data_IF_254297555231
#
_entry.id   IF_254297555231
#
_cell.length_a   1.000
_cell.length_b   1.000
_cell.length_c   1.000
_cell.angle_alpha   90.00
_cell.angle_beta   90.00
_cell.angle_gamma   90.00
#
_symmetry.space_group_name_H-M   'P 1'
#
loop_
_entity.id
_entity.type
_entity.pdbx_description
1 polymer ?
#
# COMPACT_ATOMS: atom_id res chain seq x y z
N UNK A 1 -18.91 11.04 -19.30
CA UNK A 1 -20.05 10.46 -18.22
C UNK A 1 -19.47 10.76 -16.95
N UNK A 2 -18.62 10.59 -16.50
CA UNK A 2 -17.93 10.42 -14.99
C UNK A 2 -17.42 12.16 -14.41
N UNK A 3 -16.81 12.45 -15.52
CA UNK A 3 -16.83 13.85 -15.12
C UNK A 3 -18.28 14.93 -15.08
N UNK A 4 -19.22 14.61 -15.99
CA UNK A 4 -20.35 15.35 -15.91
C UNK A 4 -21.21 14.52 -15.10
N UNK A 5 -21.55 13.67 -14.18
CA UNK A 5 -21.74 13.36 -12.67
C UNK A 5 -21.13 14.19 -11.17
N UNK A 6 -19.62 13.99 -11.86
CA UNK A 6 -18.98 14.39 -10.63
C UNK A 6 -19.12 16.35 -10.60
N UNK A 7 -19.13 16.37 -11.67
CA UNK A 7 -19.68 18.20 -11.58
C UNK A 7 -21.19 18.91 -11.40
N UNK A 8 -22.26 17.10 -11.79
CA UNK A 8 -23.63 17.93 -11.24
C UNK A 8 -23.30 17.64 -9.68
N UNK A 9 -23.01 16.66 -9.03
CA UNK A 9 -22.48 16.61 -7.85
C UNK A 9 -22.02 17.59 -7.50
N UNK A 10 -20.51 17.87 -7.62
CA UNK A 10 -20.36 19.21 -7.02
C UNK A 10 -21.03 20.88 -7.43
N UNK A 11 -22.16 20.47 -8.16
CA UNK A 11 -23.11 21.76 -7.96
C UNK A 11 -24.34 21.56 -7.68
N UNK A 12 -24.36 20.68 -7.03
CA UNK A 12 -25.67 20.46 -5.80
C UNK A 12 -25.87 21.05 -4.80
N UNK A 13 -24.43 20.94 -4.25
CA UNK A 13 -24.52 22.10 -2.75
C UNK A 13 -24.01 20.44 -1.63
N UNK A 14 -24.47 19.36 -2.33
CA UNK A 14 -24.31 18.24 -1.48
C UNK A 14 -23.00 17.71 -1.38
N UNK A 15 -22.41 17.51 -0.06
CA UNK A 15 -21.38 16.63 1.06
C UNK A 15 -21.50 15.87 1.51
N UNK A 16 -20.49 14.89 1.01
CA UNK A 16 -20.65 13.86 1.57
C UNK A 16 -21.10 13.73 3.13
N UNK A 17 -21.72 13.07 3.97
CA UNK A 17 -21.70 12.95 5.44
C UNK A 17 -20.51 12.32 5.89
N UNK A 18 -19.73 11.71 5.59
CA UNK A 18 -18.96 10.71 5.77
C UNK A 18 -17.30 11.77 5.46
N UNK A 19 -16.72 12.37 6.08
CA UNK A 19 -15.76 13.32 5.48
C UNK A 19 -14.53 12.89 6.72
N UNK A 20 -14.03 13.32 7.30
CA UNK A 20 -12.61 13.65 7.55
C UNK A 20 -11.80 12.59 8.79
N UNK A 21 -12.69 11.76 9.58
CA UNK A 21 -12.27 11.40 11.03
C UNK A 21 -12.55 10.07 10.89
N UNK A 22 -12.74 9.04 9.49
CA UNK A 22 -12.30 7.83 9.00
C UNK A 22 -11.16 7.24 9.47
N UNK A 23 -11.07 6.57 10.23
CA UNK A 23 -9.96 5.02 10.22
C UNK A 23 -9.53 4.55 8.61
N UNK A 24 -8.15 4.58 8.10
CA UNK A 24 -8.30 3.89 7.20
C UNK A 24 -8.23 2.08 6.83
N UNK A 25 -8.56 1.75 5.99
CA UNK A 25 -8.61 -0.08 6.01
C UNK A 25 -7.06 -0.61 6.25
N UNK A 26 -6.71 -1.71 5.84
CA UNK A 26 -5.65 -2.50 5.54
C UNK A 26 -5.39 -2.55 3.82
N UNK A 27 -4.24 -2.12 4.04
CA UNK A 27 -4.00 -1.85 2.32
C UNK A 27 -4.59 -0.76 1.42
N UNK A 28 -4.76 0.89 2.49
CA UNK A 28 -5.49 1.71 1.48
C UNK A 28 -4.70 2.23 0.27
N UNK A 29 -3.73 2.47 0.70
CA UNK A 29 -2.62 3.53 0.03
C UNK A 29 -2.38 2.10 -1.23
N UNK A 30 -2.18 0.84 -0.90
CA UNK A 30 -2.39 0.00 -2.43
C UNK A 30 -3.45 -0.04 -3.06
N UNK A 31 -4.81 -0.23 -2.57
CA UNK A 31 -6.27 0.09 -3.60
C UNK A 31 -5.52 1.18 -4.47
N UNK A 32 -5.08 2.71 -3.94
CA UNK A 32 -5.74 4.09 -4.40
C UNK A 32 -4.47 3.78 -5.55
N UNK A 33 -2.92 3.13 -5.19
CA UNK A 33 -2.30 2.67 -6.64
C UNK A 33 -2.89 1.57 -7.55
N UNK A 34 -3.28 0.79 -7.15
CA UNK A 34 -4.30 0.01 -8.06
C UNK A 34 -5.50 0.54 -8.76
N UNK A 35 -5.64 1.84 -8.50
CA UNK A 35 -7.32 2.47 -9.32
C UNK A 35 -6.16 3.66 -10.33
N UNK A 36 -5.21 4.14 -9.63
CA UNK A 36 -3.93 4.59 -10.55
C UNK A 36 -3.67 4.41 -11.94
N UNK A 37 -3.26 2.82 -11.54
CA UNK A 37 -2.76 2.31 -12.83
C UNK A 37 -4.08 1.67 -13.47
N UNK A 38 -4.98 1.73 -13.09
CA UNK A 38 -6.40 1.25 -14.04
C UNK A 38 -6.69 2.37 -14.50
N UNK A 39 -6.37 3.65 -14.24
CA UNK A 39 -6.95 4.90 -14.71
C UNK A 39 -5.62 5.29 -15.84
N UNK A 40 -4.38 4.70 -15.66
CA UNK A 40 -3.20 4.84 -16.82
C UNK A 40 -3.71 3.67 -17.83
N UNK A 41 -3.97 2.65 -17.36
CA UNK A 41 -4.17 1.46 -18.72
C UNK A 41 -5.50 1.94 -19.41
N UNK A 42 -6.18 2.36 -18.43
CA UNK A 42 -7.49 2.79 -19.79
C UNK A 42 -7.00 4.59 -20.59
N UNK A 43 -5.97 4.86 -20.00
CA UNK A 43 -5.59 6.47 -20.55
C UNK A 43 -4.68 5.61 -21.88
N UNK A 44 -3.81 4.63 -22.00
CA UNK A 44 -3.08 3.58 -22.64
C UNK A 44 -3.80 2.95 -23.95
N UNK A 45 -4.80 2.39 -23.50
CA UNK A 45 -5.96 1.59 -24.52
C UNK A 45 -6.76 3.12 -25.22
N UNK A 46 -7.09 4.46 -24.41
CA UNK A 46 -7.64 4.98 -25.57
C UNK A 46 -6.62 5.54 -26.55
N UNK A 47 -5.74 5.80 -25.68
CA UNK A 47 -3.91 6.60 -27.01
C UNK A 47 -4.41 5.51 -28.35
N UNK A 48 -4.24 3.79 -27.97
CA UNK A 48 -4.31 3.33 -28.92
C UNK A 48 -5.14 3.26 -29.98
N UNK A 49 -6.50 3.55 -29.48
CA UNK A 49 -8.04 3.80 -30.53
C UNK A 49 -7.50 5.21 -31.52
N UNK A 50 -6.92 6.26 -30.64
CA UNK A 50 -6.94 7.11 -31.26
C UNK A 50 -6.02 6.94 -32.24
N UNK A 51 -4.86 6.47 -32.18
CA UNK A 51 -3.43 6.46 -33.18
C UNK A 51 -4.14 5.40 -34.29
N UNK A 52 -4.96 4.46 -33.93
CA UNK A 52 -5.47 3.70 -35.08
C UNK A 52 -7.09 4.82 -35.82
N UNK A 53 -6.99 5.15 -35.01
CA UNK A 53 -8.04 6.06 -36.49
C UNK A 53 -7.28 6.80 -36.99
N UNK A 54 -6.26 7.82 -36.64
CA UNK A 54 -5.30 8.57 -37.34
C UNK A 54 -4.72 7.49 -38.45
N UNK A 55 -4.12 6.71 -38.09
CA UNK A 55 -3.23 5.46 -39.11
C UNK A 55 -4.25 5.19 -40.12
N UNK A 56 -5.49 4.59 -39.82
CA UNK A 56 -6.62 4.33 -40.57
C UNK A 56 -7.02 5.75 -41.76
N UNK A 57 -7.02 6.82 -41.08
CA UNK A 57 -7.30 7.80 -42.08
C UNK A 57 -6.04 8.09 -43.16
N UNK A 58 -5.14 8.23 -42.55
CA UNK A 58 -3.70 8.57 -43.40
C UNK A 58 -3.30 7.56 -44.38
N UNK A 59 -4.23 6.21 -44.19
CA UNK A 59 -3.35 4.97 -45.07
C UNK A 59 -4.86 5.21 -46.17
N UNK A 60 -6.32 5.64 -45.44
CA UNK A 60 -7.14 5.29 -46.95
C UNK A 60 -6.67 6.94 -48.09
N UNK A 61 -6.40 7.80 -47.20
CA UNK A 61 -6.00 9.35 -48.30
C UNK A 61 -5.12 9.28 -48.67
N UNK A 62 -4.26 8.06 -48.62
CA UNK A 62 -2.42 8.17 -49.02
C UNK A 62 -2.73 7.85 -50.87
N UNK A 63 -2.23 8.91 -50.92
CA UNK A 63 -2.14 9.61 -53.11
C UNK A 63 -0.71 8.26 -53.48
N UNK A 64 0.32 7.57 -52.86
CA UNK A 64 1.37 6.34 -53.26
C UNK A 64 1.30 5.40 -52.03
N UNK A 65 2.18 4.48 -52.28
CA UNK A 65 2.47 3.31 -51.54
C UNK A 65 3.48 4.18 -50.42
N UNK A 66 4.51 4.98 -50.80
CA UNK A 66 5.72 5.61 -49.89
C UNK A 66 4.68 6.48 -48.69
N UNK A 67 3.78 7.15 -49.01
CA UNK A 67 2.71 7.77 -48.29
C UNK A 67 2.10 7.03 -47.53
N UNK A 68 1.88 5.75 -47.46
CA UNK A 68 0.87 4.81 -46.94
C UNK A 68 1.81 4.37 -45.62
N UNK A 69 3.62 4.32 -46.06
CA UNK A 69 4.29 3.41 -45.38
C UNK A 69 4.32 4.22 -44.21
N UNK A 70 5.11 5.17 -44.51
CA UNK A 70 5.30 6.29 -42.94
C UNK A 70 4.22 6.13 -41.87
N UNK A 71 3.16 6.55 -42.05
CA UNK A 71 2.27 6.18 -41.04
C UNK A 71 2.28 4.72 -40.12
N UNK A 72 2.17 3.95 -41.37
CA UNK A 72 2.18 2.43 -41.10
C UNK A 72 3.64 2.24 -40.11
N UNK A 73 4.36 2.24 -40.40
CA UNK A 73 5.96 2.21 -39.51
C UNK A 73 5.69 2.82 -38.12
N UNK A 74 5.27 4.30 -38.23
CA UNK A 74 4.91 5.19 -36.82
C UNK A 74 3.77 4.10 -36.15
N UNK A 75 2.93 3.54 -36.25
CA UNK A 75 1.66 2.76 -35.84
C UNK A 75 2.19 1.51 -35.29
N UNK A 76 3.47 1.02 -35.89
CA UNK A 76 3.72 -0.12 -35.18
C UNK A 76 4.74 -0.16 -34.19
N UNK A 77 5.36 0.80 -34.47
CA UNK A 77 6.50 1.16 -33.69
C UNK A 77 5.74 2.02 -31.81
N UNK A 78 4.38 2.32 -32.73
CA UNK A 78 3.69 3.24 -31.32
C UNK A 78 2.96 1.57 -30.65
N UNK A 79 2.36 0.87 -31.32
CA UNK A 79 1.82 -0.49 -30.67
C UNK A 79 2.89 -1.38 -30.09
N UNK A 80 3.97 -1.26 -30.77
CA UNK A 80 4.90 -2.17 -29.60
C UNK A 80 5.03 -1.32 -28.37
N UNK A 81 5.52 -0.18 -28.26
CA UNK A 81 5.65 0.70 -27.18
C UNK A 81 4.66 0.58 -26.36
N UNK A 82 3.35 1.09 -26.49
CA UNK A 82 2.12 0.48 -25.98
C UNK A 82 2.19 -0.77 -25.46
N UNK A 83 2.27 -1.63 -26.07
CA UNK A 83 2.40 -3.06 -25.86
C UNK A 83 2.87 -3.31 -24.73
N UNK A 84 4.23 -3.28 -24.68
CA UNK A 84 5.36 -3.19 -23.68
C UNK A 84 4.71 -2.73 -22.11
N UNK A 85 4.55 -1.34 -22.45
CA UNK A 85 3.57 -0.49 -21.28
C UNK A 85 2.87 -1.39 -20.79
N UNK A 86 2.01 -2.13 -21.44
CA UNK A 86 0.60 -2.60 -20.88
C UNK A 86 1.30 -3.93 -19.98
N UNK A 87 2.29 -4.59 -20.40
CA UNK A 87 3.12 -5.74 -20.23
C UNK A 87 3.63 -5.18 -18.39
N UNK A 88 4.58 -4.56 -18.56
CA UNK A 88 5.19 -3.78 -17.68
C UNK A 88 3.53 -3.35 -16.48
N UNK A 89 2.57 -2.22 -16.41
CA UNK A 89 1.40 -2.25 -15.61
C UNK A 89 1.03 -3.81 -15.52
N UNK A 90 0.39 -4.48 -16.27
CA UNK A 90 0.23 -5.66 -15.92
C UNK A 90 0.92 -6.85 -14.66
N UNK A 91 2.46 -6.56 -14.63
CA UNK A 91 2.91 -6.75 -13.48
C UNK A 91 3.04 -6.38 -12.31
N UNK A 92 3.03 -5.11 -12.19
CA UNK A 92 2.87 -4.13 -11.33
C UNK A 92 1.39 -4.27 -10.83
N UNK A 93 0.59 -4.32 -11.34
CA UNK A 93 -0.92 -4.32 -10.90
C UNK A 93 -1.01 -6.24 -9.97
N UNK A 94 0.00 -6.83 -10.72
CA UNK A 94 -0.54 -8.34 -9.77
C UNK A 94 0.75 -8.40 -8.36
N UNK A 95 1.56 -7.70 -8.72
CA UNK A 95 2.61 -7.53 -7.17
C UNK A 95 1.47 -6.27 -6.58
N UNK A 96 0.82 -5.10 -6.22
CA UNK A 96 0.37 -4.75 -5.40
C UNK A 96 -1.24 -5.34 -5.44
N UNK A 97 -1.86 -5.97 -6.12
CA UNK A 97 -3.30 -6.90 -5.63
C UNK A 97 -2.25 -7.94 -4.71
N UNK A 98 -1.54 -8.92 -5.05
CA UNK A 98 -0.41 -9.46 -3.80
C UNK A 98 -0.32 -8.76 -2.18
N UNK A 99 0.40 -7.51 -2.34
CA UNK A 99 0.65 -6.81 -1.76
C UNK A 99 -0.26 -6.60 -0.88
N UNK A 100 -1.68 -6.52 -1.59
CA UNK A 100 -2.81 -5.56 -1.05
C UNK A 100 -3.45 -6.88 -0.46
N UNK A 101 -3.87 -8.19 -0.85
CA UNK A 101 -4.18 -9.41 -0.34
C UNK A 101 -2.97 -9.78 1.26
N UNK A 102 -1.86 -9.51 1.21
CA UNK A 102 -1.23 -9.95 2.40
C UNK A 102 -2.08 -8.91 3.53
N UNK A 103 -1.55 -7.80 3.29
CA UNK A 103 -1.67 -6.59 3.94
C UNK A 103 -3.17 -6.59 4.80
N UNK A 104 -4.52 -7.27 3.89
CA UNK A 104 -5.66 -7.07 4.48
C UNK A 104 -6.04 -8.86 5.05
N UNK A 105 -5.29 -9.84 4.75
CA UNK A 105 -5.08 -11.07 5.66
C UNK A 105 -4.28 -10.75 6.63
N UNK A 106 -3.00 -9.67 7.02
CA UNK A 106 -2.63 -9.35 8.58
C UNK A 106 -3.66 -8.56 9.20
N UNK A 107 -4.62 -7.99 8.38
CA UNK A 107 -5.28 -7.00 8.94
C UNK A 107 -6.20 -7.54 9.78
N UNK A 108 -7.07 -8.55 9.14
CA UNK A 108 -8.04 -9.42 9.96
C UNK A 108 -7.59 -10.27 10.64
N UNK A 109 -6.43 -10.68 10.86
CA UNK A 109 -5.85 -11.42 12.12
C UNK A 109 -5.43 -10.30 13.04
N UNK A 110 -5.08 -9.51 12.92
CA UNK A 110 -4.42 -8.58 14.17
C UNK A 110 -5.75 -7.82 14.82
N UNK A 111 -6.91 -7.25 13.83
CA UNK A 111 -8.70 -7.06 14.72
C UNK A 111 -8.42 -7.82 15.13
N UNK A 112 -8.21 -9.37 15.72
CA UNK A 112 -8.53 -10.16 16.88
C UNK A 112 -8.23 -9.72 18.34
N UNK A 113 -7.07 -8.29 17.97
CA UNK A 113 -6.44 -8.05 19.46
C UNK A 113 -7.34 -7.18 20.00
N UNK A 114 -8.14 -6.25 19.00
CA UNK A 114 -9.05 -5.38 19.62
C UNK A 114 -9.92 -6.10 20.66
N UNK A 115 -10.18 -7.05 20.63
CA UNK A 115 -11.34 -8.01 21.28
C UNK A 115 -10.74 -8.50 23.21
N UNK A 116 -9.32 -8.17 23.07
CA UNK A 116 -8.13 -8.25 24.04
C UNK A 116 -7.87 -6.48 24.44
N UNK A 117 -8.39 -5.57 23.98
CA UNK A 117 -8.09 -4.47 24.53
C UNK A 117 -6.45 -3.85 23.48
N UNK A 118 -6.38 -3.95 23.08
CA UNK A 118 -5.61 -3.28 21.71
C UNK A 118 -6.10 -1.86 21.04
N UNK A 119 -5.87 -1.20 20.70
CA UNK A 119 -6.11 -0.31 19.18
C UNK A 119 -5.12 -0.70 17.80
N UNK A 120 -5.47 -1.29 16.79
CA UNK A 120 -5.28 -1.19 16.03
C UNK A 120 -5.51 -0.22 14.75
N UNK A 121 -4.28 0.51 13.90
CA UNK A 121 -4.54 1.03 12.68
C UNK A 121 -4.25 0.65 11.95
N UNK A 122 -4.63 0.67 10.63
CA UNK A 122 -3.94 0.38 9.39
C UNK A 122 -3.29 1.43 8.56
N UNK A 123 -2.53 1.42 7.68
CA UNK A 123 -2.17 2.07 6.11
C UNK A 123 -2.08 3.63 7.17
N UNK A 124 -1.27 3.52 8.51
CA UNK A 124 -0.97 4.62 9.49
C UNK A 124 -0.05 5.82 8.79
N UNK A 125 -0.33 6.77 8.38
CA UNK A 125 0.78 7.56 7.45
C UNK A 125 0.66 8.80 8.82
N UNK A 126 2.23 8.99 9.36
CA UNK A 126 2.56 9.97 10.43
C UNK A 126 3.39 11.13 9.85
N UNK A 127 3.53 10.72 8.69
CA UNK A 127 4.59 11.82 8.29
C UNK A 127 4.09 11.42 6.41
N UNK A 128 3.46 12.70 5.53
CA UNK A 128 3.25 12.82 4.26
C UNK A 128 4.64 12.38 3.29
N UNK A 129 5.83 12.44 3.93
CA UNK A 129 6.92 12.52 2.85
C UNK A 129 7.76 11.00 3.52
N UNK A 130 7.23 10.17 4.47
CA UNK A 130 8.53 8.92 4.82
C UNK A 130 7.39 7.45 4.81
N UNK A 131 6.34 7.55 3.69
CA UNK A 131 5.79 6.70 3.61
C UNK A 131 4.84 5.81 4.84
N UNK A 132 3.76 4.97 4.96
CA UNK A 132 3.05 4.63 5.86
C UNK A 132 3.44 2.86 6.73
N UNK A 133 2.73 3.06 7.52
CA UNK A 133 3.59 1.80 8.49
C UNK A 133 1.91 0.96 7.59
N UNK A 134 2.22 -0.57 7.66
CA UNK A 134 1.24 -1.36 7.35
C UNK A 134 0.00 -1.29 8.25
N UNK A 135 0.60 -1.10 9.68
CA UNK A 135 -0.28 -2.05 10.61
C UNK A 135 -0.01 -1.38 11.80
N UNK A 136 -0.11 -0.30 12.90
CA UNK A 136 0.10 -0.08 14.12
C UNK A 136 -0.72 -0.46 15.50
N UNK A 137 -0.26 -1.35 16.07
CA UNK A 137 -0.96 -1.80 17.06
C UNK A 137 -0.36 -0.85 18.38
N UNK A 138 -1.43 -0.37 19.11
CA UNK A 138 -1.12 0.42 20.05
C UNK A 138 -1.97 -0.19 21.77
N UNK A 139 -0.98 -0.77 22.49
CA UNK A 139 -1.72 -2.15 23.38
C UNK A 139 -1.15 -1.50 24.78
N UNK A 140 -1.66 -1.76 26.14
CA UNK A 140 -1.26 -1.81 27.98
C UNK A 140 -0.07 -1.58 27.38
N UNK A 141 0.68 -2.67 27.13
CA UNK A 141 2.20 -2.81 27.40
C UNK A 141 3.22 -2.00 26.10
N UNK A 142 3.07 -1.52 25.60
CA UNK A 142 3.74 -0.71 24.32
C UNK A 142 3.23 -0.45 22.80
N UNK A 143 3.83 0.00 22.43
CA UNK A 143 3.38 -0.12 20.21
C UNK A 143 4.26 -0.83 19.40
N UNK A 144 3.75 -1.68 18.84
CA UNK A 144 4.02 -3.11 17.64
C UNK A 144 3.96 -2.06 16.49
N UNK A 145 5.01 -1.68 15.96
CA UNK A 145 4.93 -1.70 14.45
C UNK A 145 4.87 -2.76 13.40
N UNK A 146 4.11 -2.97 12.90
CA UNK A 146 3.93 -4.32 12.00
C UNK A 146 4.20 -3.67 10.35
N UNK A 147 5.42 -4.81 10.12
CA UNK A 147 5.33 -4.34 8.28
C UNK A 147 4.96 -5.79 7.47
N UNK A 148 4.53 -5.68 6.78
CA UNK A 148 3.39 -7.01 5.71
C UNK A 148 4.38 -7.07 4.65
N UNK A 149 4.72 -8.39 4.40
CA UNK A 149 5.40 -8.39 3.39
C UNK A 149 4.58 -10.10 2.50
N UNK A 150 4.03 -9.88 1.74
CA UNK A 150 3.68 -11.01 0.60
C UNK A 150 4.76 -11.16 -0.27
N UNK A 151 4.74 -12.41 -0.39
CA UNK A 151 6.00 -12.68 -1.53
C UNK A 151 5.06 -14.08 -2.01
N UNK A 152 5.09 -14.45 -3.58
CA UNK A 152 4.82 -15.64 -4.17
C UNK A 152 5.78 -17.06 -3.74
N UNK A 153 5.03 -17.67 -3.30
CA UNK A 153 6.33 -19.15 -3.09
C UNK A 153 6.41 -20.04 -4.53
N UNK A 154 7.25 -20.69 -4.60
CA UNK A 154 7.61 -21.75 -6.23
C UNK A 154 6.28 -22.54 -6.23
N UNK A 155 6.07 -22.54 -7.06
CA UNK A 155 5.51 -23.41 -7.28
C UNK A 155 6.04 -24.94 -6.92
N UNK A 156 4.61 -25.77 -6.27
CA UNK A 156 4.63 -27.22 -5.98
C UNK A 156 4.49 -27.79 -7.06
N UNK A 157 5.94 -28.12 -7.84
CA UNK A 157 6.04 -29.82 -8.35
C UNK A 157 5.53 -31.00 -7.63
N UNK A 158 4.99 -31.85 -8.15
CA UNK A 158 4.50 -32.76 -6.93
C UNK A 158 5.31 -33.97 -6.72
N UNK A 159 5.41 -33.78 -5.07
CA UNK A 159 6.82 -34.24 -4.56
C UNK A 159 7.55 -33.49 -4.01
N UNK A 160 7.22 -31.87 -4.49
CA UNK A 160 8.52 -30.81 -3.64
C UNK A 160 7.83 -30.55 -2.45
N UNK A 161 9.11 -30.76 -1.21
CA UNK A 161 8.75 -30.08 0.30
C UNK A 161 8.52 -28.89 0.94
N UNK A 162 7.92 -29.00 1.84
CA UNK A 162 7.37 -27.93 2.94
C UNK A 162 8.88 -27.09 3.18
N UNK A 163 10.20 -27.44 2.63
CA UNK A 163 11.04 -26.73 2.36
C UNK A 163 10.96 -25.66 1.55
N UNK A 164 10.42 -25.35 0.63
CA UNK A 164 10.42 -24.12 -0.49
C UNK A 164 9.01 -23.15 0.35
N UNK A 165 8.67 -23.53 0.97
CA UNK A 165 7.39 -22.68 1.64
C UNK A 165 8.46 -21.67 3.12
N UNK A 166 9.58 -22.34 3.19
CA UNK A 166 10.80 -21.67 4.68
C UNK A 166 11.42 -20.53 4.26
N UNK A 167 11.70 -19.58 5.20
CA UNK A 167 12.51 -18.45 5.04
C UNK A 167 13.41 -18.70 6.64
N UNK A 168 15.27 -18.52 6.63
CA UNK A 168 15.30 -17.82 7.23
C UNK A 168 15.46 -16.77 7.88
N UNK A 169 15.41 -16.37 8.84
CA UNK A 169 16.02 -15.11 9.52
C UNK A 169 17.18 -15.27 10.12
N UNK A 170 18.12 -14.34 10.25
CA UNK A 170 19.37 -14.39 11.05
C UNK A 170 19.22 -12.85 11.90
N UNK A 171 18.51 -12.41 12.18
CA UNK A 171 18.20 -11.18 12.63
C UNK A 171 18.46 -9.64 12.09
N UNK A 172 19.15 -9.92 10.70
CA UNK A 172 19.28 -8.60 9.68
C UNK A 172 18.49 -8.97 8.57
N UNK A 173 18.59 -10.19 7.99
CA UNK A 173 18.44 -10.09 6.69
C UNK A 173 17.23 -11.56 6.25
N UNK A 174 16.40 -11.67 5.40
CA UNK A 174 15.17 -12.75 5.33
C UNK A 174 15.95 -13.69 3.78
N UNK A 175 16.37 -14.89 4.32
CA UNK A 175 16.68 -15.55 3.47
C UNK A 175 15.75 -16.83 2.61
N UNK A 176 14.72 -16.32 1.34
CA UNK A 176 14.00 -17.19 1.01
C UNK A 176 14.66 -17.94 -0.26
N UNK A 177 13.86 -19.27 -0.76
CA UNK A 177 14.47 -19.81 -1.31
C UNK A 177 15.41 -19.51 -2.57
N UNK A 178 14.98 -18.43 -3.11
CA UNK A 178 15.12 -17.80 -4.46
C UNK A 178 16.34 -16.40 -4.40
N UNK A 179 16.00 -15.81 -3.44
CA UNK A 179 16.23 -14.29 -3.13
C UNK A 179 16.57 -14.07 -1.95
N UNK A 180 17.78 -13.21 -1.32
CA UNK A 180 17.46 -12.70 -0.20
C UNK A 180 17.14 -11.09 0.34
N UNK A 181 16.60 -10.88 1.10
CA UNK A 181 16.11 -9.44 1.54
C UNK A 181 16.43 -8.81 3.02
N UNK A 182 16.97 -7.40 3.03
CA UNK A 182 16.99 -7.45 4.43
C UNK A 182 15.68 -5.93 4.35
N UNK A 183 15.30 -5.38 3.50
CA UNK A 183 14.50 -4.56 2.97
C UNK A 183 13.36 -4.51 4.27
N UNK A 184 12.88 -5.67 4.13
CA UNK A 184 11.39 -5.85 5.04
C UNK A 184 11.90 -5.56 7.00
N UNK A 185 12.77 -6.11 7.07
CA UNK A 185 13.32 -5.81 8.94
C UNK A 185 14.12 -4.53 8.78
N UNK A 186 15.05 -3.86 8.18
CA UNK A 186 15.48 -2.05 7.68
C UNK A 186 14.18 -1.37 7.85
N UNK A 187 13.16 -1.53 7.55
CA UNK A 187 11.73 -0.88 6.99
C UNK A 187 11.22 -0.79 8.36
N UNK A 188 10.38 -1.88 9.10
CA UNK A 188 10.38 -2.27 10.41
C UNK A 188 11.04 -1.79 11.51
N UNK A 189 12.18 -1.51 11.35
CA UNK A 189 13.10 -0.69 12.34
C UNK A 189 13.38 0.88 12.34
N UNK A 190 13.26 1.22 10.80
CA UNK A 190 13.56 2.33 10.78
C UNK A 190 11.81 2.88 11.35
N UNK A 191 10.74 2.40 11.09
CA UNK A 191 9.49 3.14 11.45
C UNK A 191 9.41 2.92 13.23
N UNK A 192 9.63 1.76 13.47
CA UNK A 192 9.33 1.82 15.03
C UNK A 192 10.58 2.70 15.85
N UNK A 193 11.64 3.06 15.58
CA UNK A 193 12.25 4.30 15.61
C UNK A 193 11.43 5.55 15.76
N UNK A 194 10.92 5.59 14.72
CA UNK A 194 10.46 7.05 14.29
C UNK A 194 8.52 7.53 14.88
N UNK A 195 8.23 6.11 15.27
CA UNK A 195 7.12 6.23 16.42
C UNK A 195 7.49 6.41 17.51
N UNK A 196 8.95 5.77 18.15
CA UNK A 196 9.06 6.02 19.48
C UNK A 196 9.75 7.15 19.57
N UNK A 197 10.65 8.07 18.21
CA UNK A 197 10.49 9.71 18.56
C UNK A 197 9.58 10.42 18.83
N UNK A 198 8.57 10.06 17.81
CA UNK A 198 7.46 10.77 17.59
C UNK A 198 6.46 11.14 19.26
N UNK A 199 6.29 9.66 19.41
CA UNK A 199 5.51 9.78 20.88
C UNK A 199 6.24 10.22 22.38
N UNK A 200 7.86 10.11 22.47
CA UNK A 200 8.58 11.06 23.27
C UNK A 200 8.65 12.27 22.60
N UNK A 201 8.88 12.87 21.91
CA UNK A 201 8.59 14.43 21.30
C UNK A 201 7.32 15.30 21.75
N UNK A 202 6.10 14.49 20.99
CA UNK A 202 4.94 14.74 21.09
C UNK A 202 4.05 13.73 22.09
N UNK A 203 4.22 13.37 22.84
CA UNK A 203 3.66 12.97 24.28
C UNK A 203 4.51 13.17 25.02
N UNK A 204 5.34 13.30 25.36
CA UNK A 204 7.10 13.79 26.18
C UNK A 204 6.91 11.82 27.36
N UNK A 205 6.29 10.90 26.85
CA UNK A 205 6.56 9.79 27.26
C UNK A 205 7.28 8.84 26.66
N UNK A 206 8.05 8.10 27.49
CA UNK A 206 8.86 6.25 26.88
C UNK A 206 8.68 6.02 26.59
N UNK A 207 7.55 5.40 25.57
CA UNK A 207 6.77 4.28 25.98
C UNK A 207 7.24 2.96 24.75
N UNK A 208 7.27 1.95 25.05
CA UNK A 208 8.35 0.59 24.72
C UNK A 208 7.63 0.61 22.98
N UNK A 209 8.32 0.28 22.13
CA UNK A 209 8.03 0.12 20.63
C UNK A 209 8.73 -0.88 20.46
N UNK A 210 7.95 -1.89 19.74
CA UNK A 210 8.32 -3.38 19.14
C UNK A 210 8.28 -3.21 17.69
N UNK A 211 9.51 -3.60 16.89
CA UNK A 211 9.15 -3.98 15.17
C UNK A 211 8.55 -5.53 15.21
N UNK A 212 7.58 -5.23 14.10
CA UNK A 212 7.30 -6.92 13.89
C UNK A 212 7.53 -6.91 12.18
N UNK A 213 7.87 -7.79 11.77
CA UNK A 213 7.72 -8.12 10.14
C UNK A 213 6.61 -9.10 10.22
N UNK A 214 5.34 -9.08 9.49
CA UNK A 214 4.04 -10.40 8.83
C UNK A 214 4.86 -10.97 7.61
N UNK A 215 5.20 -12.15 7.82
CA UNK A 215 5.03 -13.17 6.61
C UNK A 215 4.28 -13.74 6.11
N UNK A 216 2.69 -13.51 6.00
CA UNK A 216 1.86 -14.64 5.58
C UNK A 216 2.20 -15.76 4.71
N UNK A 217 1.82 -16.88 5.32
CA UNK A 217 1.79 -17.98 4.29
C UNK A 217 3.85 -18.29 4.52
N UNK A 218 4.66 -18.11 4.81
CA UNK A 218 5.93 -18.31 5.26
C UNK A 218 5.91 -18.84 6.46
N UNK A 219 6.79 -19.87 6.51
CA UNK A 219 7.26 -20.71 7.45
C UNK A 219 8.87 -20.56 7.91
N UNK A 220 8.80 -19.19 9.17
CA UNK A 220 9.61 -18.68 9.15
C UNK A 220 10.93 -19.71 10.46
N UNK A 221 11.58 -20.11 10.27
CA UNK A 221 13.14 -19.96 10.74
C UNK A 221 14.41 -19.53 11.21
N UNK A 222 14.31 -18.92 12.52
CA UNK A 222 15.12 -18.19 12.99
C UNK A 222 16.28 -18.88 13.26
N UNK A 223 17.11 -18.49 12.46
CA UNK A 223 18.32 -19.02 13.36
C UNK A 223 18.96 -19.01 14.77
N UNK A 224 19.73 -19.88 14.92
CA UNK A 224 20.51 -19.73 16.56
C UNK A 224 21.07 -18.97 16.70
N UNK A 225 20.55 -17.87 17.42
CA UNK A 225 21.48 -16.69 17.51
C UNK A 225 21.28 -16.60 18.90
N UNK A 226 22.48 -16.10 19.93
CA UNK A 226 22.74 -15.86 21.52
C UNK A 226 21.84 -14.73 21.54
N UNK A 227 21.61 -13.62 20.65
CA UNK A 227 21.41 -12.17 20.45
C UNK A 227 19.64 -12.51 20.05
N UNK A 228 19.08 -11.59 21.21
CA UNK A 228 17.40 -10.98 21.18
C UNK A 228 17.57 -10.29 19.56
N UNK A 229 17.15 -10.56 19.01
CA UNK A 229 16.82 -9.74 17.69
C UNK A 229 15.60 -8.48 18.00
N UNK A 230 16.37 -7.09 17.40
CA UNK A 230 15.43 -6.30 17.56
C UNK A 230 14.26 -5.91 16.77
N UNK A 231 13.82 -6.81 15.67
CA UNK A 231 13.16 -6.77 14.97
C UNK A 231 12.50 -8.47 14.51
N UNK A 232 10.88 -8.73 15.52
CA UNK A 232 10.14 -10.06 15.50
C UNK A 232 9.93 -10.37 13.87
N UNK A 233 10.03 -11.12 13.29
CA UNK A 233 9.63 -11.83 11.98
C UNK A 233 8.14 -12.91 12.45
N UNK A 234 7.21 -12.80 11.92
CA UNK A 234 6.75 -14.01 12.19
C UNK A 234 5.30 -14.38 10.67
N UNK A 235 4.88 -15.39 10.82
CA UNK A 235 3.59 -15.91 10.09
C UNK A 235 2.66 -15.44 11.04
N UNK A 236 1.58 -14.20 10.72
CA UNK A 236 0.41 -14.20 11.68
C UNK A 236 -0.91 -15.56 11.72
N UNK A 237 -0.34 -16.75 10.77
CA UNK A 237 -1.26 -17.20 10.57
C UNK A 237 -1.26 -18.60 12.07
N UNK A 238 -2.32 -18.66 12.80
CA UNK A 238 -2.34 -19.73 14.18
C UNK A 238 -1.88 -19.30 14.94
N UNK A 239 -1.09 -19.51 15.93
CA UNK A 239 0.04 -19.16 17.06
C UNK A 239 1.05 -17.99 17.00
N UNK A 240 0.77 -17.87 15.54
CA UNK A 240 1.79 -16.40 15.01
C UNK A 240 1.03 -15.06 15.89
N UNK A 241 -0.21 -15.03 16.00
CA UNK A 241 -0.58 -13.78 16.49
C UNK A 241 -0.63 -13.79 18.00
N UNK A 242 -0.17 -14.88 18.87
CA UNK A 242 -0.08 -15.17 20.21
C UNK A 242 1.18 -14.51 20.30
N UNK A 243 2.30 -13.81 19.47
CA UNK A 243 3.31 -13.57 19.87
C UNK A 243 3.09 -11.85 20.45
N UNK A 244 1.94 -11.62 20.16
CA UNK A 244 1.05 -10.09 20.61
C UNK A 244 0.80 -10.13 21.80
N UNK A 245 0.53 -10.69 22.72
CA UNK A 245 -0.31 -11.24 23.75
C UNK A 245 0.37 -10.67 25.24
N UNK A 246 1.73 -10.72 25.19
CA UNK A 246 2.30 -10.13 26.59
C UNK A 246 2.35 -8.55 26.51
N UNK A 247 2.15 -8.31 25.52
CA UNK A 247 1.82 -6.72 25.21
C UNK A 247 0.80 -6.13 25.27
N UNK A 248 -0.33 -7.03 24.52
CA UNK A 248 -1.90 -6.60 24.88
C UNK A 248 -2.36 -6.93 25.96
N UNK A 249 -2.34 -8.61 26.82
CA UNK A 249 -2.39 -8.73 27.42
C UNK A 249 -1.54 -8.19 29.20
N UNK A 250 -0.88 -7.10 28.88
CA UNK A 250 0.25 -7.06 29.94
C UNK A 250 -0.90 -6.45 31.49
N UNK A 251 -0.04 -7.39 32.41
CA UNK A 251 -0.84 -7.18 34.01
C UNK A 251 -0.38 -6.14 34.40
N UNK A 252 0.74 -4.85 33.86
CA UNK A 252 0.75 -4.16 34.05
C UNK A 252 1.25 -2.99 33.05
N UNK A 253 -0.21 -2.43 32.57
CA UNK A 253 -0.63 -1.50 31.33
C UNK A 253 0.85 0.05 31.92
N UNK A 254 1.09 0.07 30.52
CA UNK A 254 1.86 1.11 31.00
C UNK A 254 1.08 2.59 31.35
N UNK A 255 1.33 3.79 32.76
CA UNK A 255 0.27 4.35 33.38
C UNK A 255 -0.15 5.73 31.75
N UNK A 256 0.89 6.27 30.84
CA UNK A 256 0.28 7.02 30.25
C UNK A 256 -0.26 6.25 28.56
N UNK A 257 -0.82 5.01 29.00
CA UNK A 257 -1.38 4.23 27.81
C UNK A 257 -2.71 5.48 26.98
N UNK A 258 -3.18 5.30 27.71
CA UNK A 258 -4.55 6.42 27.50
C UNK A 258 -3.76 7.57 26.68
N UNK A 259 -3.23 8.32 27.37
CA UNK A 259 -2.39 9.32 26.76
C UNK A 259 -1.82 9.13 25.46
N UNK A 260 -1.01 8.13 24.89
CA UNK A 260 -0.50 7.76 23.73
C UNK A 260 -1.34 6.85 22.81
N UNK A 261 -2.15 6.64 23.42
CA UNK A 261 -3.73 5.88 22.14
C UNK A 261 -4.23 7.46 21.76
N UNK A 262 -4.92 8.35 22.54
CA UNK A 262 -5.28 9.11 22.39
C UNK A 262 -4.64 10.40 21.54
N UNK A 263 -3.54 10.39 21.56
CA UNK A 263 -2.87 10.64 20.31
C UNK A 263 -2.31 10.33 19.19
N UNK A 264 -1.90 9.13 18.84
CA UNK A 264 -2.15 8.00 17.94
C UNK A 264 -3.31 8.26 16.84
N UNK A 265 -4.11 7.64 17.76
CA UNK A 265 -5.38 8.00 17.10
C UNK A 265 -6.03 9.29 16.43
N UNK A 266 -5.57 10.44 17.56
CA UNK A 266 -5.79 11.77 16.61
C UNK A 266 -5.28 12.30 15.48
N UNK A 267 -3.82 11.74 15.46
CA UNK A 267 -3.08 11.05 14.10
C UNK A 267 -3.79 10.38 12.74
N UNK A 268 -3.95 9.07 13.53
CA UNK A 268 -4.87 8.85 11.93
C UNK A 268 -6.10 9.14 12.07
N UNK A 269 -6.62 9.76 12.41
CA UNK A 269 -7.87 10.20 11.83
C UNK A 269 -7.42 11.65 11.16
N UNK A 270 -6.33 12.57 11.70
CA UNK A 270 -5.61 13.92 10.85
C UNK A 270 -5.69 13.67 9.47
N UNK A 271 -5.42 12.55 8.69
CA UNK A 271 -5.13 12.31 7.50
C UNK A 271 -6.19 11.96 7.02
N UNK A 272 -6.80 12.93 5.73
CA UNK A 272 -8.11 12.66 4.27
C UNK A 272 -7.60 11.27 4.19
N UNK A 273 -8.60 10.68 4.57
CA UNK A 273 -9.21 9.38 3.00
C UNK A 273 -8.80 10.06 1.47
N UNK A 274 -9.34 10.97 1.36
CA UNK A 274 -9.66 11.51 -0.21
C UNK A 274 -7.87 12.29 0.01
N UNK A 275 -6.93 12.17 -0.79
CA UNK A 275 -6.22 13.57 -1.68
C UNK A 275 -7.88 14.34 -1.76
N UNK A 276 -7.62 15.68 -1.19
CA UNK A 276 -8.17 16.85 -1.58
C UNK A 276 -7.07 17.05 -3.18
N UNK A 277 -7.45 16.89 -4.60
CA UNK A 277 -6.46 17.50 -5.68
C UNK A 277 -5.91 18.69 -4.97
N UNK A 278 -5.20 18.54 -4.54
CA UNK A 278 -3.66 19.29 -4.24
C UNK A 278 -3.07 20.02 -5.37
N UNK A 279 -3.82 19.69 -6.17
CA UNK A 279 -3.15 20.34 -7.79
C UNK A 279 -4.09 21.52 -7.85
N UNK A 280 -3.81 22.45 -6.90
CA UNK A 280 -4.53 23.68 -8.30
C UNK A 280 -4.53 24.55 -9.42
N UNK A 281 -3.54 23.25 -10.20
CA UNK A 281 -3.80 23.00 -11.59
C UNK A 281 -4.56 22.06 -12.16
N UNK A 282 -4.65 21.32 -11.61
CA UNK A 282 -6.39 20.46 -12.02
C UNK A 282 -7.19 20.96 -11.86
N UNK A 283 -7.45 21.69 -10.85
CA UNK A 283 -8.79 22.27 -10.68
C UNK A 283 -8.64 23.21 -11.74
N UNK A 284 -7.46 24.14 -12.23
CA UNK A 284 -7.22 25.11 -12.99
C UNK A 284 -7.94 24.58 -14.01
N UNK A 285 -7.50 23.90 -14.80
CA UNK A 285 -7.84 23.13 -16.09
C UNK A 285 -8.90 22.78 -16.38
N UNK A 286 -9.61 22.00 -15.30
CA UNK A 286 -11.16 21.68 -15.36
C UNK A 286 -11.80 22.84 -15.28
N UNK A 287 -11.36 24.15 -14.62
CA UNK A 287 -12.36 25.45 -14.65
C UNK A 287 -12.33 25.79 -15.82
N UNK A 288 -11.09 25.85 -16.67
CA UNK A 288 -10.68 26.18 -18.27
C UNK A 288 -12.27 25.63 -18.95
N UNK A 289 -12.15 24.49 -18.88
CA UNK A 289 -13.17 23.69 -20.15
C UNK A 289 -14.86 23.71 -19.77
N UNK A 290 -14.68 24.03 -17.96
CA UNK A 290 -16.32 24.01 -17.74
C UNK A 290 -16.74 25.08 -17.39
N UNK A 291 -16.31 26.26 -17.81
CA UNK A 291 -16.65 27.85 -17.67
C UNK A 291 -18.01 27.75 -18.79
N UNK A 292 -19.20 28.36 -18.60
CA UNK A 292 -20.09 28.75 -19.67
C UNK A 292 -19.12 29.75 -20.29
N UNK A 293 -19.28 30.17 -21.33
CA UNK A 293 -19.37 31.06 -22.16
C UNK A 293 -19.89 32.08 -21.61
N UNK A 294 -19.70 33.32 -21.57
CA UNK A 294 -20.93 34.34 -20.92
C UNK A 294 -20.72 34.87 -22.60
N UNK A 295 -22.21 34.70 -22.68
CA UNK A 295 -22.48 35.23 -23.63
C UNK A 295 -22.69 36.93 -23.74
#
# INVERSE_FOLDING_TARGET
MVAIHLWRERNRGLFSPFTEDMLRPPGYSLRNKIDDLWIDFYGSFTAIVIIAVFWFHSVVHSKSFLAALLPSVVYVIALFYLFRRTLNQLETLQNYRLGLSGEEYVGQELNRLMLKGARVFHDFDYEYKRGNIDHLIVAPGGIIVVETKAYRKPQKHSGADSALAKVEYDGSSLKFPRFTSKKPVDQASSHAKHISSLVREQCDVDFPVTAVVCLPGWFVQPKPSQQTYSVKVINPKGNGIEYFNPMVNSENPHPQFAKVLKHIEGLARSVPLQKKPTDANAAKYFDFWLRPKSE
#
